data_IF_931502925308
#
_entry.id   IF_931502925308
#
_cell.length_a   1.000
_cell.length_b   1.000
_cell.length_c   1.000
_cell.angle_alpha   90.00
_cell.angle_beta   90.00
_cell.angle_gamma   90.00
#
_symmetry.space_group_name_H-M   'P 1'
#
loop_
_entity.id
_entity.type
_entity.pdbx_description
1 polymer ?
#
# COMPACT_ATOMS: atom_id res chain seq x y z
N UNK A 1 7.51 11.94 16.65
CA UNK A 1 8.04 11.74 15.25
C UNK A 1 7.49 11.08 14.14
N UNK A 2 7.46 10.92 12.93
CA UNK A 2 6.85 10.35 11.87
C UNK A 2 7.04 9.49 11.32
N UNK A 3 6.33 8.59 10.70
CA UNK A 3 6.66 6.80 10.37
C UNK A 3 8.01 7.32 9.57
N UNK A 4 8.45 5.83 9.54
CA UNK A 4 9.60 6.25 8.42
C UNK A 4 9.83 4.89 7.81
N UNK A 5 10.25 5.01 6.13
CA UNK A 5 10.17 4.28 5.83
C UNK A 5 10.72 2.65 5.88
N UNK A 6 11.84 3.17 6.54
CA UNK A 6 12.65 1.41 6.72
C UNK A 6 11.77 0.69 8.13
N UNK A 7 10.56 1.34 8.76
CA UNK A 7 10.55 1.27 9.60
C UNK A 7 9.27 0.02 9.33
N UNK A 8 8.31 0.22 8.02
CA UNK A 8 7.49 -0.68 7.50
C UNK A 8 7.80 -1.80 7.19
N UNK A 9 7.08 -2.63 7.12
CA UNK A 9 7.00 -4.35 7.03
C UNK A 9 5.80 -4.87 6.57
N UNK A 10 5.99 -5.67 6.19
CA UNK A 10 5.27 -6.61 5.48
C UNK A 10 4.22 -7.21 6.88
N UNK A 11 3.34 -7.73 6.53
CA UNK A 11 2.43 -8.53 7.64
C UNK A 11 1.97 -10.05 6.99
N UNK A 12 1.72 -11.14 8.08
CA UNK A 12 1.80 -12.32 7.42
C UNK A 12 0.64 -12.93 7.96
N UNK A 13 -0.18 -13.04 7.19
CA UNK A 13 -1.59 -13.18 6.91
C UNK A 13 -2.53 -15.04 7.07
N UNK A 14 -1.69 -15.36 6.86
CA UNK A 14 -1.83 -16.51 6.16
C UNK A 14 -2.00 -17.91 7.32
N UNK A 15 -3.15 -18.45 6.98
CA UNK A 15 -3.54 -19.34 7.99
C UNK A 15 -3.49 -20.52 6.81
N UNK A 16 -2.91 -21.60 7.49
CA UNK A 16 -2.05 -22.80 6.01
C UNK A 16 -3.57 -24.19 7.04
N UNK A 17 -3.52 -24.83 5.12
CA UNK A 17 -4.28 -26.05 5.78
C UNK A 17 -3.73 -26.58 4.29
N UNK A 18 -3.73 -28.09 4.08
CA UNK A 18 -3.36 -28.88 2.92
C UNK A 18 -4.53 -28.89 2.05
N UNK A 19 -5.96 -28.24 2.30
CA UNK A 19 -7.01 -28.23 1.82
C UNK A 19 -7.20 -26.82 0.75
N UNK A 20 -5.84 -25.94 0.99
CA UNK A 20 -5.78 -25.03 0.61
C UNK A 20 -5.18 -23.80 1.99
N UNK A 21 -5.07 -22.45 1.47
CA UNK A 21 -4.54 -21.26 2.50
C UNK A 21 -5.78 -20.35 2.72
N UNK A 22 -5.96 -19.87 3.26
CA UNK A 22 -6.63 -18.76 3.80
C UNK A 22 -6.53 -17.47 4.63
N UNK A 23 -6.73 -16.67 3.84
CA UNK A 23 -6.20 -15.37 4.68
C UNK A 23 -7.27 -14.27 5.13
N UNK A 24 -7.14 -13.61 5.96
CA UNK A 24 -8.06 -12.62 6.54
C UNK A 24 -7.63 -11.56 7.03
N UNK A 25 -8.05 -10.37 7.18
CA UNK A 25 -7.43 -9.04 8.10
C UNK A 25 -8.81 -8.76 8.59
N UNK A 26 -8.55 -8.27 9.76
CA UNK A 26 -9.62 -7.80 10.81
C UNK A 26 -9.37 -6.43 10.78
N UNK A 27 -10.07 -5.23 10.97
CA UNK A 27 -9.75 -3.99 11.44
C UNK A 27 -9.53 -3.62 12.93
N UNK A 28 -8.47 -2.78 12.92
CA UNK A 28 -7.74 -2.45 14.28
C UNK A 28 -7.35 -3.83 15.23
N UNK A 29 -7.04 -5.03 14.16
CA UNK A 29 -6.47 -5.98 14.85
C UNK A 29 -4.92 -6.45 14.31
N UNK A 30 -5.36 -6.82 12.74
CA UNK A 30 -3.63 -6.89 11.95
C UNK A 30 -3.37 -5.64 11.04
N UNK A 31 -4.15 -4.72 11.15
CA UNK A 31 -4.25 -3.23 10.52
C UNK A 31 -4.54 -2.17 11.50
N UNK A 32 -3.50 -1.50 12.23
CA UNK A 32 -3.93 -0.33 12.88
C UNK A 32 -5.16 0.86 12.54
N UNK A 33 -6.14 0.62 12.07
CA UNK A 33 -7.28 1.53 11.32
C UNK A 33 -8.94 0.90 10.91
N UNK A 34 -9.63 1.45 11.25
CA UNK A 34 -11.30 0.71 10.96
C UNK A 34 -11.16 0.75 9.21
N UNK A 35 -11.70 -0.26 8.57
CA UNK A 35 -11.45 0.23 7.22
C UNK A 35 -13.00 0.72 6.54
N UNK A 36 -12.43 1.79 5.76
CA UNK A 36 -13.88 2.44 5.47
C UNK A 36 -13.98 2.29 4.04
N UNK A 37 -12.77 2.20 3.43
CA UNK A 37 -12.85 1.78 1.77
C UNK A 37 -11.89 0.64 1.06
N UNK A 38 -12.08 -0.06 0.28
CA UNK A 38 -10.93 -1.26 -0.16
C UNK A 38 -11.58 -0.89 -1.98
N UNK A 39 -10.35 -0.98 -2.63
CA UNK A 39 -10.30 -0.82 -3.64
C UNK A 39 -9.63 -1.79 -4.68
N UNK A 40 -9.34 -2.29 -5.43
CA UNK A 40 -8.28 -3.21 -6.46
C UNK A 40 -8.10 -2.90 -7.42
N UNK A 41 -6.43 -2.97 -8.41
CA UNK A 41 -5.79 -2.56 -9.40
C UNK A 41 -5.66 -3.45 -9.79
N UNK A 42 -6.12 -3.64 -11.15
CA UNK A 42 -5.95 -4.98 -11.88
C UNK A 42 -5.57 -4.10 -13.41
N UNK A 43 -4.85 -5.30 -14.67
CA UNK A 43 -4.78 -5.15 -16.01
C UNK A 43 -3.99 -3.97 -16.31
N UNK A 44 -2.44 -4.06 -15.28
CA UNK A 44 -2.00 -2.72 -15.81
C UNK A 44 -0.71 -3.31 -16.44
N UNK A 45 -0.93 -2.36 -17.60
CA UNK A 45 0.13 -2.98 -18.74
C UNK A 45 1.69 -2.45 -17.99
N UNK A 46 2.31 -3.15 -19.24
CA UNK A 46 3.43 -3.59 -18.82
C UNK A 46 4.49 -2.34 -18.74
N UNK A 47 5.35 -2.39 -18.19
CA UNK A 47 6.12 -1.14 -17.71
C UNK A 47 5.67 0.38 -17.30
N UNK A 48 4.13 0.51 -16.45
CA UNK A 48 3.18 1.42 -16.61
C UNK A 48 3.44 1.91 -14.64
N UNK A 49 3.02 2.45 -14.16
CA UNK A 49 3.40 3.11 -13.03
C UNK A 49 1.82 3.65 -12.21
N UNK A 50 1.37 3.29 -11.02
CA UNK A 50 -0.03 3.82 -11.00
C UNK A 50 0.26 4.15 -9.00
N UNK A 51 -0.53 5.33 -8.89
CA UNK A 51 -0.54 5.82 -7.82
C UNK A 51 0.36 6.85 -6.91
N UNK A 52 1.31 7.31 -8.03
CA UNK A 52 2.02 8.37 -7.31
C UNK A 52 1.52 9.65 -6.58
N UNK A 53 1.28 9.43 -5.42
CA UNK A 53 0.54 10.45 -4.68
C UNK A 53 0.93 10.55 -3.09
N UNK A 54 0.67 11.13 -2.25
CA UNK A 54 0.85 10.74 -0.39
C UNK A 54 -0.52 11.25 -0.42
N UNK A 55 -1.17 10.95 1.04
CA UNK A 55 -2.39 11.58 1.85
C UNK A 55 -1.97 12.57 2.83
N UNK A 56 -2.55 12.93 3.55
CA UNK A 56 -2.65 13.63 4.91
C UNK A 56 -3.45 13.12 6.00
N UNK A 57 -4.26 12.32 5.71
CA UNK A 57 -4.87 11.31 6.60
C UNK A 57 -5.12 10.20 6.33
N UNK A 58 -5.33 9.49 5.19
CA UNK A 58 -5.68 8.50 4.70
C UNK A 58 -4.36 6.92 5.16
N UNK A 59 -4.91 5.82 5.15
CA UNK A 59 -3.76 5.00 5.67
C UNK A 59 -4.20 4.08 5.09
N UNK A 60 -3.62 3.42 4.45
CA UNK A 60 -3.56 1.89 3.63
C UNK A 60 -2.76 0.63 4.05
N UNK A 61 -3.27 -0.41 3.67
CA UNK A 61 -2.79 -1.60 3.56
C UNK A 61 -3.20 -2.49 2.14
N UNK A 62 -1.69 -2.75 1.51
CA UNK A 62 -1.94 -3.09 0.23
C UNK A 62 -1.44 -4.89 0.03
N UNK A 63 -2.06 -5.62 -0.71
CA UNK A 63 -1.42 -6.60 -0.80
C UNK A 63 -1.59 -6.91 -2.40
N UNK A 64 -0.66 -8.56 -2.67
CA UNK A 64 -0.96 -8.79 -3.82
C UNK A 64 -1.67 -10.11 -3.86
N UNK A 65 -2.78 -9.78 -3.96
CA UNK A 65 -3.56 -11.30 -4.30
C UNK A 65 -3.22 -11.87 -5.69
N UNK A 66 -2.31 -11.20 -6.33
CA UNK A 66 -1.67 -12.26 -7.12
C UNK A 66 -1.00 -11.60 -8.30
N UNK A 67 -0.16 -12.37 -9.04
CA UNK A 67 1.16 -11.91 -9.18
C UNK A 67 2.26 -11.09 -8.22
N UNK A 68 2.49 -9.69 -9.05
CA UNK A 68 3.44 -9.16 -8.19
C UNK A 68 3.60 -8.39 -8.68
N UNK A 69 4.01 -7.00 -7.77
CA UNK A 69 4.51 -5.69 -8.14
C UNK A 69 5.13 -4.54 -6.77
N UNK A 70 5.72 -3.85 -7.27
CA UNK A 70 6.48 -3.39 -5.88
C UNK A 70 5.67 -1.79 -5.32
N UNK A 71 5.86 -1.26 -4.43
CA UNK A 71 5.47 -0.35 -3.88
C UNK A 71 6.99 0.28 -3.09
N UNK A 72 6.88 1.69 -3.96
CA UNK A 72 8.00 2.24 -3.52
C UNK A 72 7.19 2.98 -2.62
N UNK A 73 8.03 3.45 -0.89
CA UNK A 73 7.85 4.52 -0.30
C UNK A 73 9.20 5.89 0.07
N UNK A 74 8.24 6.63 0.10
CA UNK A 74 9.46 8.12 0.07
C UNK A 74 8.67 8.84 1.18
N UNK A 75 9.32 9.29 2.09
CA UNK A 75 9.41 10.27 3.17
C UNK A 75 10.02 11.82 3.22
N UNK A 76 10.61 11.86 2.36
CA UNK A 76 10.57 13.29 2.05
C UNK A 76 12.24 13.33 1.95
N UNK A 77 13.07 12.38 2.56
CA UNK A 77 14.56 12.16 2.70
C UNK A 77 14.80 10.84 2.33
N UNK A 78 14.29 9.71 2.14
CA UNK A 78 14.79 8.35 1.51
C UNK A 78 13.76 7.65 1.15
N UNK A 79 13.72 6.80 0.32
CA UNK A 79 12.77 6.00 0.02
C UNK A 79 13.89 4.49 -0.31
N UNK A 80 12.47 3.54 0.09
CA UNK A 80 12.47 2.68 -0.14
C UNK A 80 11.04 1.79 -0.36
N UNK A 81 11.64 0.23 -1.63
CA UNK A 81 10.75 -0.24 -2.07
C UNK A 81 10.60 -1.94 -1.32
N UNK A 82 9.74 -1.86 -1.81
CA UNK A 82 9.04 -3.35 -1.32
C UNK A 82 7.87 -3.93 -2.40
N UNK A 83 8.61 -5.51 -2.38
CA UNK A 83 7.89 -6.17 -2.94
C UNK A 83 7.08 -7.01 -2.53
N UNK A 84 6.09 -7.17 -3.31
CA UNK A 84 4.56 -7.79 -2.75
C UNK A 84 4.86 -8.60 -4.17
N UNK A 85 4.36 -9.85 -3.33
CA UNK A 85 4.38 -10.92 -4.46
C UNK A 85 3.77 -12.48 -3.49
N UNK A 86 3.25 -12.39 -2.37
CA UNK A 86 2.37 -13.11 -2.26
C UNK A 86 1.22 -12.77 -1.79
N UNK A 87 -0.06 -13.28 -1.23
CA UNK A 87 -1.29 -12.61 -1.35
C UNK A 87 -1.51 -12.57 0.75
N UNK A 88 -0.29 -13.48 1.81
CA UNK A 88 -0.35 -13.67 2.66
C UNK A 88 0.87 -12.42 3.64
N UNK A 89 0.88 -11.78 2.68
CA UNK A 89 1.56 -10.84 2.74
C UNK A 89 1.16 -9.34 2.62
N UNK A 90 0.88 -8.16 3.73
CA UNK A 90 0.29 -6.83 2.95
C UNK A 90 1.38 -5.52 3.66
N UNK A 91 1.83 -4.78 2.93
CA UNK A 91 2.35 -3.90 3.30
C UNK A 91 1.29 -2.61 4.01
N UNK A 92 1.81 -2.37 5.01
CA UNK A 92 0.92 -1.03 6.16
C UNK A 92 1.93 0.33 5.41
N UNK A 93 0.52 1.39 5.11
CA UNK A 93 1.08 2.60 4.56
C UNK A 93 0.56 3.70 5.27
N UNK A 94 1.34 4.14 6.59
CA UNK A 94 0.32 5.08 7.32
C UNK A 94 0.50 6.14 6.43
N UNK A 95 -0.18 7.41 6.61
CA UNK A 95 -0.29 8.82 6.19
C UNK A 95 1.11 9.57 6.09
N UNK A 96 0.90 10.15 5.04
CA UNK A 96 2.37 11.07 5.09
C UNK A 96 3.44 11.05 4.56
N UNK A 97 3.33 9.61 3.78
CA UNK A 97 4.19 8.75 3.11
C UNK A 97 3.70 8.93 1.72
N UNK A 98 4.54 9.71 0.42
CA UNK A 98 4.51 9.28 -0.74
C UNK A 98 4.78 7.58 -1.26
N UNK A 99 4.21 7.49 -2.43
CA UNK A 99 3.77 5.89 -2.46
C UNK A 99 3.77 6.19 -4.20
N UNK A 100 4.27 4.67 -4.79
CA UNK A 100 4.05 4.50 -5.95
C UNK A 100 4.52 3.27 -6.20
N UNK A 101 3.11 2.74 -7.10
CA UNK A 101 3.28 1.38 -7.52
C UNK A 101 3.69 1.35 -9.09
N UNK A 102 4.59 0.34 -8.96
CA UNK A 102 4.87 -0.22 -10.74
C UNK A 102 5.75 -1.60 -10.79
N UNK A 103 6.40 -1.85 -11.35
CA UNK A 103 6.98 -3.10 -11.95
C UNK A 103 5.59 -4.38 -11.73
N UNK A 104 4.36 -3.88 -12.44
CA UNK A 104 3.47 -5.25 -11.89
C UNK A 104 4.20 -6.34 -12.98
N UNK A 105 3.60 -7.59 -12.37
CA UNK A 105 3.58 -8.42 -12.98
C UNK A 105 2.46 -9.54 -14.30
N UNK A 106 2.69 -10.08 -14.97
CA UNK A 106 1.16 -10.27 -15.73
C UNK A 106 0.18 -10.85 -14.77
N UNK A 107 -1.06 -10.29 -15.06
CA UNK A 107 -1.80 -11.21 -14.36
C UNK A 107 -1.64 -10.81 -12.58
N UNK A 108 -1.92 -9.66 -12.22
CA UNK A 108 -1.39 -9.14 -10.83
C UNK A 108 -2.64 -7.99 -10.60
N UNK A 109 -2.66 -8.56 -9.16
CA UNK A 109 -4.16 -8.23 -8.53
C UNK A 109 -3.59 -7.33 -7.32
N UNK A 110 -3.72 -5.98 -6.98
CA UNK A 110 -3.63 -5.19 -5.93
C UNK A 110 -4.98 -5.20 -5.46
N UNK A 111 -5.14 -4.97 -4.05
CA UNK A 111 -6.21 -5.21 -3.32
C UNK A 111 -5.60 -4.27 -1.93
N UNK A 112 -6.29 -3.32 -2.16
CA UNK A 112 -6.02 -1.88 -0.98
C UNK A 112 -6.94 -1.54 -0.46
N UNK A 113 -7.12 -1.62 1.41
CA UNK A 113 -7.78 -1.15 2.20
C UNK A 113 -7.49 0.59 2.76
N UNK A 114 -8.34 1.11 3.00
CA UNK A 114 -8.07 2.70 3.36
C UNK A 114 -8.62 2.72 4.48
N UNK A 115 -8.53 3.69 5.03
CA UNK A 115 -9.19 4.12 6.94
C UNK A 115 -10.13 5.20 6.53
N UNK A 116 -9.89 5.64 4.84
CA UNK A 116 -11.12 6.97 4.79
C UNK A 116 -11.85 6.40 3.18
N UNK A 117 -12.87 6.80 3.50
CA UNK A 117 -13.76 7.32 2.36
C UNK A 117 -12.78 7.95 1.19
N UNK A 118 -13.36 7.65 0.01
CA UNK A 118 -12.74 8.47 -1.47
C UNK A 118 -12.81 9.93 -0.31
N UNK A 119 -11.85 10.71 -0.50
CA UNK A 119 -11.76 12.07 -0.55
C UNK A 119 -10.75 13.01 -1.37
N UNK A 120 -11.33 13.07 -2.18
CA UNK A 120 -10.28 13.85 -3.04
C UNK A 120 -9.20 15.01 -2.57
N UNK A 121 -9.68 15.59 -2.17
CA UNK A 121 -8.95 16.90 -0.96
C UNK A 121 -7.62 16.29 -0.43
N UNK A 122 -7.65 15.39 0.35
CA UNK A 122 -7.01 14.06 1.11
C UNK A 122 -5.75 14.00 0.17
N UNK A 123 -5.88 14.22 -1.02
CA UNK A 123 -4.54 13.44 -2.11
C UNK A 123 -3.75 14.73 -2.33
N UNK A 124 -2.63 14.35 -2.18
CA UNK A 124 -1.46 15.43 -2.98
C UNK A 124 -0.59 14.29 -3.75
N UNK A 125 -0.82 15.11 -5.08
CA UNK A 125 -0.18 14.22 -6.17
C UNK A 125 0.89 15.26 -6.76
N UNK A 126 1.67 16.21 -6.17
CA UNK A 126 2.87 17.09 -6.29
C UNK A 126 4.00 16.71 -5.87
N UNK A 127 4.78 15.96 -6.50
CA UNK A 127 5.75 15.22 -5.26
C UNK A 127 6.69 16.45 -4.42
N UNK A 128 6.93 17.56 -5.26
CA UNK A 128 7.31 18.61 -4.58
C UNK A 128 6.57 19.66 -3.64
N UNK A 129 4.95 19.80 -3.87
CA UNK A 129 4.32 19.94 -2.92
C UNK A 129 4.33 19.23 -1.68
N UNK A 130 4.31 18.13 -1.85
CA UNK A 130 4.86 16.59 -0.97
C UNK A 130 6.07 16.92 0.19
N UNK A 131 7.01 17.18 -0.67
CA UNK A 131 8.60 17.58 -0.04
C UNK A 131 8.31 18.93 0.73
N UNK A 132 7.76 19.94 0.16
CA UNK A 132 7.82 20.99 1.03
C UNK A 132 7.23 21.14 2.53
N UNK A 133 5.92 20.10 2.72
CA UNK A 133 5.56 19.60 3.67
C UNK A 133 5.78 18.80 4.53
N UNK A 134 7.35 18.36 4.41
CA UNK A 134 7.64 17.66 5.43
C UNK A 134 9.38 18.21 6.16
N UNK A 135 9.36 19.10 5.52
CA UNK A 135 10.15 20.07 6.11
C UNK A 135 9.85 20.50 7.61
#
# INVERSE_FOLDING_TARGET
LHPRVRRQRQMCIRDRDRRGNLSFIEENNHIPFKIERAYWIYDVPGGEARGGHAYKENQEFIVALSGSFDVMLDDGVEQKIFSLNRSYYGLYVPKGLWRCMDNFSTNSLALVLSSTPYTPSDYIYDYEQFKSMKK
#
